data_IF_864059844060
#
_entry.id   IF_864059844060
#
_cell.length_a   1.000
_cell.length_b   1.000
_cell.length_c   1.000
_cell.angle_alpha   90.00
_cell.angle_beta   90.00
_cell.angle_gamma   90.00
#
_symmetry.space_group_name_H-M   'P 1'
#
loop_
_entity.id
_entity.type
_entity.pdbx_description
1 polymer ?
#
# COMPACT_ATOMS: atom_id res chain seq x y z
N UNK A 1 0.76 5.46 8.48
CA UNK A 1 -0.91 4.73 7.73
C UNK A 1 -1.24 5.10 6.73
N UNK A 2 -1.47 6.73 5.77
CA UNK A 2 -1.99 6.84 4.90
C UNK A 2 -0.78 5.81 3.74
N UNK A 3 0.25 5.55 3.90
CA UNK A 3 0.47 4.86 2.40
C UNK A 3 0.90 3.80 2.68
N UNK A 4 0.45 3.22 4.02
CA UNK A 4 -0.13 1.63 4.15
C UNK A 4 -1.11 1.26 3.35
N UNK A 5 -2.25 2.38 3.17
CA UNK A 5 -3.78 2.47 2.67
C UNK A 5 -3.45 2.53 1.17
N UNK A 6 -2.70 3.62 0.61
CA UNK A 6 -2.07 4.02 -0.53
C UNK A 6 -1.69 2.35 -1.40
N UNK A 7 -1.04 1.96 -0.34
CA UNK A 7 -0.06 0.58 -1.23
C UNK A 7 -0.87 -0.48 -1.41
N UNK A 8 -1.92 -0.78 -0.24
CA UNK A 8 -2.68 -2.09 -0.21
C UNK A 8 -3.64 -2.36 -0.33
N UNK A 9 -4.62 -1.03 -0.21
CA UNK A 9 -6.11 -1.25 0.46
C UNK A 9 -6.57 -0.33 -0.33
N UNK A 10 -5.96 0.55 -0.24
CA UNK A 10 -7.13 1.91 -0.92
C UNK A 10 -7.07 1.98 -2.49
N UNK A 11 -8.22 1.16 -3.27
CA UNK A 11 -8.53 1.37 -4.45
C UNK A 11 -9.25 1.77 -4.95
N UNK A 12 -9.11 3.24 -6.46
CA UNK A 12 -10.10 3.92 -6.75
C UNK A 12 -10.71 2.57 -7.78
N UNK A 13 -12.36 2.53 -8.05
CA UNK A 13 -12.82 1.77 -8.90
C UNK A 13 -14.27 2.75 -9.50
N UNK A 14 -13.51 2.44 -10.44
CA UNK A 14 -14.68 3.71 -12.11
C UNK A 14 -14.92 3.27 -13.15
N UNK A 15 -16.12 3.23 -13.64
CA UNK A 15 -16.41 2.81 -15.06
C UNK A 15 -15.41 3.17 -15.94
N UNK A 16 -14.55 2.12 -16.49
CA UNK A 16 -13.16 2.25 -17.10
C UNK A 16 -13.04 0.74 -17.84
N UNK A 17 -12.47 0.58 -18.78
CA UNK A 17 -11.89 -0.83 -19.64
C UNK A 17 -11.97 -1.81 -18.71
N UNK A 18 -11.19 -1.62 -17.29
CA UNK A 18 -10.88 -2.34 -16.38
C UNK A 18 -11.97 -3.44 -15.84
N UNK A 19 -12.87 -2.39 -15.51
CA UNK A 19 -14.55 -2.54 -14.64
C UNK A 19 -16.09 -2.22 -15.78
N UNK A 20 -16.39 -3.81 -16.73
CA UNK A 20 -16.84 -3.09 -17.81
C UNK A 20 -18.63 -3.11 -17.18
N UNK A 21 -18.57 -4.09 -15.74
CA UNK A 21 -20.06 -4.19 -15.27
C UNK A 21 -20.17 -2.77 -14.76
N UNK A 22 -19.44 -1.45 -14.54
CA UNK A 22 -20.27 -0.01 -14.42
C UNK A 22 -20.88 0.45 -15.54
N UNK A 23 -22.12 0.24 -15.49
CA UNK A 23 -23.05 0.40 -16.65
C UNK A 23 -22.72 2.26 -17.32
N UNK A 24 -21.92 3.25 -16.06
CA UNK A 24 -21.74 4.51 -16.79
C UNK A 24 -20.45 4.76 -16.56
N UNK A 25 -19.51 4.56 -17.94
CA UNK A 25 -18.06 5.47 -18.07
C UNK A 25 -17.95 6.46 -17.17
N UNK A 26 -17.00 6.67 -16.61
CA UNK A 26 -16.65 7.87 -15.60
C UNK A 26 -17.16 8.15 -14.40
N UNK A 27 -18.28 7.10 -14.51
CA UNK A 27 -18.49 7.10 -12.73
C UNK A 27 -17.76 6.45 -12.07
N UNK A 28 -17.73 6.79 -10.55
CA UNK A 28 -17.28 6.46 -9.20
C UNK A 28 -17.90 5.68 -8.56
N UNK A 29 -17.40 4.16 -8.52
CA UNK A 29 -18.16 2.97 -7.96
C UNK A 29 -18.94 3.35 -6.72
N UNK A 30 -16.99 3.41 -5.73
CA UNK A 30 -16.42 3.45 -4.78
C UNK A 30 -16.70 4.41 -3.77
N UNK A 31 -17.34 5.54 -3.84
CA UNK A 31 -17.63 6.97 -3.14
C UNK A 31 -18.02 6.76 -1.49
N UNK A 32 -18.79 5.85 -1.74
CA UNK A 32 -19.57 5.17 -0.22
C UNK A 32 -18.14 5.32 0.64
N UNK A 33 -17.57 5.06 1.98
CA UNK A 33 -16.96 5.46 2.90
C UNK A 33 -17.01 3.53 3.32
N UNK A 34 -18.40 2.96 2.99
CA UNK A 34 -17.92 1.25 2.71
C UNK A 34 -17.87 0.63 1.79
N UNK A 35 -17.30 1.38 0.66
CA UNK A 35 -16.98 0.93 -0.76
C UNK A 35 -15.32 1.35 -0.89
N UNK A 36 -14.72 2.16 -0.39
CA UNK A 36 -13.53 2.70 -0.28
C UNK A 36 -12.69 2.48 0.90
N UNK A 37 -12.15 1.50 1.32
CA UNK A 37 -11.45 0.85 2.44
C UNK A 37 -10.27 1.71 2.89
N UNK A 38 -10.09 2.42 3.89
CA UNK A 38 -9.24 2.91 4.43
C UNK A 38 -8.60 2.18 5.45
N UNK A 39 -7.35 2.19 5.66
CA UNK A 39 -6.94 1.16 7.16
C UNK A 39 -7.36 1.94 8.38
N UNK A 40 -8.05 0.73 9.21
CA UNK A 40 -8.11 0.74 10.12
C UNK A 40 -8.12 0.30 11.33
N UNK A 41 -7.71 0.07 12.43
CA UNK A 41 -6.98 -0.23 13.52
C UNK A 41 -6.82 -2.08 13.84
N UNK A 42 -7.15 -2.69 12.57
CA UNK A 42 -6.80 -4.14 12.39
C UNK A 42 -5.56 -4.02 11.52
N UNK A 43 -5.47 -2.91 10.51
CA UNK A 43 -4.09 -2.47 9.80
C UNK A 43 -3.26 -2.84 10.15
N UNK A 44 -2.87 -2.04 11.22
CA UNK A 44 -1.63 -2.16 12.10
C UNK A 44 -0.89 -2.82 12.19
N UNK A 45 0.44 -2.41 11.90
CA UNK A 45 1.61 -3.88 12.59
C UNK A 45 1.32 -4.30 13.92
N UNK A 46 1.32 -5.28 14.10
CA UNK A 46 1.67 -5.68 15.52
C UNK A 46 2.72 -5.46 16.34
N UNK A 47 3.65 -5.02 15.93
CA UNK A 47 4.77 -4.83 16.54
C UNK A 47 5.16 -3.55 15.32
N UNK A 48 4.71 -2.29 16.41
CA UNK A 48 5.33 -0.86 15.25
C UNK A 48 5.64 0.04 16.28
N UNK A 49 7.05 0.32 16.17
CA UNK A 49 7.87 0.97 16.73
C UNK A 49 8.55 2.16 16.22
N UNK A 50 8.99 3.36 16.65
CA UNK A 50 9.06 4.52 16.29
C UNK A 50 10.05 5.12 17.18
N UNK A 51 11.10 5.44 16.71
CA UNK A 51 12.31 6.08 17.10
C UNK A 51 12.44 7.41 16.46
N UNK A 52 12.45 8.67 17.41
CA UNK A 52 13.43 10.02 17.29
C UNK A 52 14.44 10.38 17.19
N UNK A 53 15.52 10.46 15.94
CA UNK A 53 17.33 10.61 16.25
C UNK A 53 17.45 11.86 17.24
N UNK A 54 18.07 11.85 17.77
CA UNK A 54 18.54 12.50 18.85
C UNK A 54 18.87 13.97 18.26
N UNK A 55 18.38 15.14 18.76
CA UNK A 55 18.52 16.65 18.70
C UNK A 55 20.16 17.00 18.96
N UNK A 56 21.21 16.07 19.01
CA UNK A 56 22.51 16.93 19.18
C UNK A 56 22.97 15.98 17.69
N UNK A 57 22.26 15.42 17.09
CA UNK A 57 23.19 14.45 15.55
C UNK A 57 22.12 15.51 14.40
N UNK A 58 21.58 15.97 14.67
CA UNK A 58 20.66 16.89 13.59
C UNK A 58 20.60 18.03 13.65
N UNK A 59 21.55 18.86 14.29
CA UNK A 59 21.39 20.41 14.59
C UNK A 59 21.92 20.78 12.96
N UNK A 60 22.68 20.77 12.23
CA UNK A 60 22.69 21.04 11.10
C UNK A 60 21.99 22.17 10.02
N UNK A 61 20.95 21.26 9.68
CA UNK A 61 20.12 22.08 9.54
C UNK A 61 18.51 21.96 9.88
N UNK A 62 18.94 22.93 11.47
CA UNK A 62 17.23 22.69 11.76
C UNK A 62 16.67 23.99 11.55
N UNK A 63 15.66 24.13 11.92
CA UNK A 63 14.68 25.50 11.57
C UNK A 63 14.05 26.17 12.47
N UNK A 64 13.10 26.49 13.00
CA UNK A 64 12.91 27.10 14.33
C UNK A 64 12.76 26.08 15.15
N UNK A 65 13.27 26.81 16.08
CA UNK A 65 13.36 25.58 17.34
C UNK A 65 14.35 24.67 17.02
N UNK A 66 15.13 24.37 15.60
CA UNK A 66 16.02 23.01 15.61
C UNK A 66 14.64 21.76 15.49
N UNK A 67 13.88 22.37 14.54
CA UNK A 67 12.44 21.63 14.12
C UNK A 67 12.91 21.01 12.47
N UNK A 68 12.18 19.91 12.49
CA UNK A 68 12.15 19.28 10.50
C UNK A 68 10.66 19.46 10.48
N UNK A 69 10.45 19.19 9.18
CA UNK A 69 9.26 18.84 8.91
C UNK A 69 9.04 17.19 8.60
N UNK A 70 8.12 17.07 8.91
CA UNK A 70 8.01 15.14 9.12
C UNK A 70 6.45 14.73 8.55
N UNK A 71 5.86 15.67 7.81
CA UNK A 71 4.27 15.80 7.35
C UNK A 71 4.33 14.52 6.45
N UNK A 72 5.10 14.78 5.46
CA UNK A 72 5.17 13.59 4.03
C UNK A 72 6.16 12.89 4.03
N UNK A 73 7.30 13.15 4.89
CA UNK A 73 8.47 11.78 4.45
C UNK A 73 7.96 10.65 4.92
N UNK A 74 7.90 10.50 6.07
CA UNK A 74 7.02 9.06 6.41
C UNK A 74 6.02 8.19 5.35
N UNK A 75 5.57 8.72 4.60
CA UNK A 75 4.34 8.27 3.92
C UNK A 75 5.14 7.72 2.98
N UNK A 76 6.06 7.63 2.69
CA UNK A 76 6.88 6.64 1.76
C UNK A 76 7.59 5.38 2.48
N UNK A 77 7.27 5.56 3.42
CA UNK A 77 8.04 4.66 4.48
C UNK A 77 7.30 3.41 4.58
N UNK A 78 5.82 3.44 4.15
CA UNK A 78 4.83 2.28 3.87
C UNK A 78 4.89 1.53 3.06
N UNK A 79 6.34 1.90 1.92
CA UNK A 79 7.18 0.98 0.70
C UNK A 79 7.60 -0.30 1.27
N UNK A 80 8.19 -0.31 2.33
CA UNK A 80 8.13 -1.33 3.36
C UNK A 80 7.49 -2.61 3.07
N UNK A 81 6.05 -1.99 3.53
CA UNK A 81 4.78 -3.11 3.57
C UNK A 81 4.99 -3.81 2.05
N UNK A 82 5.12 -2.80 0.95
CA UNK A 82 4.42 -3.43 -0.11
C UNK A 82 5.42 -4.61 -0.84
N UNK A 83 6.95 -4.33 -0.72
CA UNK A 83 8.01 -4.87 -0.85
C UNK A 83 8.15 -6.30 -0.19
N UNK A 84 7.49 -6.27 1.32
CA UNK A 84 7.57 -7.36 1.81
C UNK A 84 6.33 -8.42 1.38
N UNK A 85 5.39 -7.57 0.75
CA UNK A 85 4.21 -8.33 0.44
C UNK A 85 5.02 -9.33 -0.92
N UNK A 86 5.72 -8.39 -1.69
CA UNK A 86 6.03 -8.88 -2.90
C UNK A 86 7.43 -10.10 -3.03
N UNK A 87 8.09 -9.59 -1.55
CA UNK A 87 8.96 -11.23 -1.29
C UNK A 87 7.91 -12.12 -0.93
N UNK A 88 7.08 -11.80 -0.32
CA UNK A 88 6.20 -13.03 0.58
C UNK A 88 5.91 -13.71 -1.10
N UNK A 89 5.41 -13.34 -1.89
CA UNK A 89 4.57 -13.61 -2.67
C UNK A 89 5.67 -14.12 -3.92
N UNK A 90 7.07 -13.79 -3.99
CA UNK A 90 7.90 -14.49 -4.83
C UNK A 90 8.74 -15.46 -3.84
N UNK A 91 8.84 -15.66 -2.57
CA UNK A 91 9.19 -16.84 -1.90
C UNK A 91 7.82 -17.93 -2.04
N UNK A 92 6.03 -17.72 -2.16
CA UNK A 92 5.56 -18.47 -2.63
C UNK A 92 5.67 -19.34 -3.81
N UNK A 93 5.87 -18.69 -5.07
CA UNK A 93 6.03 -19.40 -6.41
C UNK A 93 7.27 -19.57 -6.49
N UNK A 94 6.78 -21.12 -7.25
CA UNK A 94 8.13 -21.93 -7.63
C UNK A 94 9.00 -21.40 -8.56
N UNK A 95 7.96 -21.09 -9.44
CA UNK A 95 8.68 -20.00 -10.87
C UNK A 95 10.19 -18.57 -9.79
N UNK A 96 10.71 -18.82 -9.93
CA UNK A 96 11.82 -17.21 -9.66
C UNK A 96 12.05 -16.52 -10.66
N UNK A 97 10.74 -16.45 -11.04
CA UNK A 97 11.01 -15.22 -12.29
C UNK A 97 10.32 -13.83 -11.67
N UNK A 98 11.35 -12.86 -12.00
CA UNK A 98 10.65 -11.38 -11.82
C UNK A 98 8.97 -10.83 -12.48
N UNK A 99 8.11 -10.63 -11.62
CA UNK A 99 7.14 -10.65 -11.48
C UNK A 99 6.56 -9.10 -11.18
N UNK A 100 5.69 -8.53 -11.94
CA UNK A 100 4.88 -6.64 -11.75
C UNK A 100 3.87 -7.55 -11.10
N UNK A 101 3.75 -6.67 -9.90
CA UNK A 101 3.25 -6.49 -8.69
C UNK A 101 2.46 -5.11 -9.16
N UNK A 102 1.56 -4.49 -9.25
CA UNK A 102 0.78 -3.68 -9.52
C UNK A 102 0.36 -2.72 -8.04
N UNK A 103 0.33 -1.32 -8.08
CA UNK A 103 -0.34 -0.83 -6.88
C UNK A 103 -1.93 -0.20 -7.31
N UNK A 104 -2.87 -0.58 -6.15
CA UNK A 104 -2.61 -0.99 -4.73
C UNK A 104 -2.64 -2.69 -4.84
N UNK A 105 -1.56 -2.77 -3.90
CA UNK A 105 -1.63 -4.42 -4.05
C UNK A 105 -2.67 -5.32 -2.78
N UNK A 106 -4.04 -5.15 -3.44
CA UNK A 106 -5.33 -5.55 -3.10
C UNK A 106 -5.08 -7.25 -2.75
N UNK A 107 -6.33 -7.89 -2.01
CA UNK A 107 -6.53 -8.94 -2.21
C UNK A 107 -7.12 -9.41 -3.03
N UNK A 108 -7.50 -8.78 -3.86
CA UNK A 108 -8.23 -9.97 -5.35
C UNK A 108 -6.82 -9.91 -6.21
N UNK A 109 -5.99 -9.12 -6.08
CA UNK A 109 -4.56 -9.23 -7.05
C UNK A 109 -3.64 -11.03 -6.38
N UNK A 110 -3.99 -11.04 -4.85
CA UNK A 110 -3.51 -12.23 -4.83
C UNK A 110 -4.44 -13.80 -4.98
N UNK A 111 -5.36 -13.47 -5.51
CA UNK A 111 -6.42 -14.57 -5.76
C UNK A 111 -5.93 -14.57 -7.31
N UNK A 112 -5.88 -14.07 -8.40
CA UNK A 112 -5.16 -14.53 -9.26
C UNK A 112 -4.05 -15.33 -9.69
N UNK A 113 -3.27 -14.97 -8.82
CA UNK A 113 -1.97 -15.42 -8.71
C UNK A 113 -1.95 -16.89 -8.19
N UNK A 114 -2.97 -17.24 -7.57
CA UNK A 114 -3.44 -18.62 -6.91
C UNK A 114 -3.90 -19.71 -8.09
N UNK A 115 -4.45 -19.01 -9.37
CA UNK A 115 -5.31 -19.21 -10.08
C UNK A 115 -3.98 -20.08 -11.02
N UNK A 116 -3.05 -19.40 -11.55
CA UNK A 116 -1.88 -19.39 -12.35
C UNK A 116 -0.92 -20.36 -11.92
N UNK A 117 -1.43 -20.81 -10.17
CA UNK A 117 -0.11 -22.04 -10.25
C UNK A 117 -0.78 -23.28 -9.83
N UNK A 118 -1.81 -23.20 -9.94
CA UNK A 118 -3.22 -24.86 -9.82
C UNK A 118 -3.24 -25.19 -11.37
N UNK A 119 -2.22 -26.03 -11.99
CA UNK A 119 -3.07 -26.46 -13.30
C UNK A 119 -4.07 -27.47 -12.99
N UNK A 120 -5.02 -27.47 -13.71
CA UNK A 120 -6.09 -28.52 -13.61
C UNK A 120 -5.60 -30.02 -13.77
#
# INVERSE_FOLDING_TARGET
>A
MQGVGYLTLEELIQGDSQHPWISQRGSLHNADPNKYKIPMANDLPIDFRITLLSAHESSEHAVCYSSKAVGEPPLFLSATVFFAIKQAISAYRREKKPFKLNIPATSAFFKFYDQEIIPA
#
